data_IF_943292864469
#
_entry.id   IF_943292864469
#
_cell.length_a   1.000
_cell.length_b   1.000
_cell.length_c   1.000
_cell.angle_alpha   90.00
_cell.angle_beta   90.00
_cell.angle_gamma   90.00
#
_symmetry.space_group_name_H-M   'P 1'
#
loop_
_entity.id
_entity.type
_entity.pdbx_description
1 polymer ?
#
# COMPACT_ATOMS: atom_id res chain seq x y z
N UNK A 1 5.44 -6.19 1.80
CA UNK A 1 4.34 -4.70 1.54
C UNK A 1 4.65 -3.14 0.37
N UNK A 2 5.86 -3.77 -0.42
CA UNK A 2 5.67 -2.60 -1.54
C UNK A 2 5.39 -3.57 -2.55
N UNK A 3 5.65 -5.00 -2.73
CA UNK A 3 5.18 -6.27 -3.38
C UNK A 3 3.45 -6.61 -3.56
N UNK A 4 2.97 -6.37 -2.51
CA UNK A 4 1.69 -6.37 -2.23
C UNK A 4 0.72 -5.12 -2.92
N UNK A 5 1.49 -4.15 -2.65
CA UNK A 5 0.96 -2.83 -3.32
C UNK A 5 0.67 -2.99 -4.74
N UNK A 6 1.88 -2.83 -5.40
CA UNK A 6 1.98 -3.59 -6.51
C UNK A 6 1.12 -4.52 -7.23
N UNK A 7 0.85 -5.78 -6.59
CA UNK A 7 -0.06 -6.29 -6.96
C UNK A 7 -1.82 -6.26 -7.12
N UNK A 8 -1.72 -5.36 -6.00
CA UNK A 8 -3.17 -4.68 -5.96
C UNK A 8 -3.66 -4.32 -6.80
N UNK A 9 -2.62 -2.86 -7.34
CA UNK A 9 -2.26 -1.77 -8.35
C UNK A 9 -2.69 -2.61 -9.81
N UNK A 10 -1.80 -3.64 -9.90
CA UNK A 10 -2.18 -4.66 -11.31
C UNK A 10 -3.74 -4.97 -11.51
N UNK A 11 -3.99 -5.31 -10.38
CA UNK A 11 -5.52 -5.71 -10.24
C UNK A 11 -6.22 -4.95 -10.56
N UNK A 12 -6.05 -3.89 -9.86
CA UNK A 12 -7.28 -2.61 -9.78
C UNK A 12 -7.03 -2.14 -11.27
N UNK A 13 -5.92 -2.17 -11.85
CA UNK A 13 -5.71 -1.84 -13.30
C UNK A 13 -6.68 -2.70 -14.16
N UNK A 14 -6.37 -4.14 -13.82
CA UNK A 14 -6.95 -4.92 -14.79
C UNK A 14 -8.71 -4.69 -14.70
N UNK A 15 -9.39 -4.45 -13.49
CA UNK A 15 -10.43 -5.00 -13.78
C UNK A 15 -10.86 -3.58 -13.96
N UNK A 16 -10.50 -1.98 -14.26
CA UNK A 16 -10.77 -1.46 -14.28
C UNK A 16 -10.70 -0.88 -15.94
N UNK A 17 -9.86 -1.66 -16.80
CA UNK A 17 -10.09 -1.99 -18.15
C UNK A 17 -10.76 -3.40 -18.42
N UNK A 18 -11.52 -3.90 -17.94
CA UNK A 18 -12.18 -4.52 -18.37
C UNK A 18 -13.17 -4.40 -19.25
N UNK A 19 -14.17 -4.56 -19.92
CA UNK A 19 -15.46 -4.28 -20.72
C UNK A 19 -16.52 -4.70 -19.81
N UNK A 20 -16.84 -5.15 -18.90
CA UNK A 20 -17.42 -5.10 -18.11
C UNK A 20 -17.01 -5.09 -16.61
N UNK A 21 -16.93 -3.31 -15.85
CA UNK A 21 -16.40 -3.17 -14.87
C UNK A 21 -17.04 -3.35 -13.46
N UNK A 22 -16.60 -4.46 -12.60
CA UNK A 22 -17.19 -4.72 -11.54
C UNK A 22 -16.86 -3.63 -10.59
N UNK A 23 -17.69 -2.44 -10.62
CA UNK A 23 -17.44 -1.21 -9.37
C UNK A 23 -17.05 -1.47 -8.09
N UNK A 24 -18.08 -2.78 -8.02
CA UNK A 24 -17.67 -3.16 -6.40
C UNK A 24 -16.59 -3.82 -6.09
N UNK A 25 -15.86 -4.41 -7.01
CA UNK A 25 -14.81 -4.86 -6.69
C UNK A 25 -13.23 -3.90 -6.66
N UNK A 26 -13.73 -3.30 -7.92
CA UNK A 26 -13.01 -1.66 -7.69
C UNK A 26 -12.99 -0.77 -6.20
N UNK A 27 -13.96 -0.95 -6.08
CA UNK A 27 -14.11 0.04 -4.94
C UNK A 27 -13.48 -1.33 -3.18
N UNK A 28 -13.51 -2.02 -3.61
CA UNK A 28 -12.39 -3.36 -2.65
C UNK A 28 -11.56 -3.20 -2.61
N UNK A 29 -10.76 -3.33 -3.52
CA UNK A 29 -9.20 -3.19 -4.36
C UNK A 29 -8.68 -1.98 -3.74
N UNK A 30 -9.93 -1.01 -4.08
CA UNK A 30 -8.84 0.91 -3.79
C UNK A 30 -9.08 1.09 -2.48
N UNK A 31 -10.12 0.12 -1.40
CA UNK A 31 -9.83 0.43 0.14
C UNK A 31 -8.50 0.04 0.28
N UNK A 32 -8.18 -1.87 -0.13
CA UNK A 32 -7.37 -2.56 0.56
C UNK A 32 -5.86 -1.88 0.07
N UNK A 33 -5.84 -0.96 -0.91
CA UNK A 33 -4.99 -0.09 -1.70
C UNK A 33 -4.40 1.15 -0.70
N UNK A 34 -5.69 1.49 -0.26
CA UNK A 34 -5.39 2.68 0.57
C UNK A 34 -4.99 1.96 2.30
N UNK A 35 -5.46 1.03 2.56
CA UNK A 35 -4.78 0.71 4.12
C UNK A 35 -3.43 0.20 4.17
N UNK A 36 -3.10 -0.63 2.69
CA UNK A 36 -1.73 -1.13 2.60
C UNK A 36 -0.82 0.25 2.88
N UNK A 37 -1.26 1.04 2.15
CA UNK A 37 -0.22 2.20 1.85
C UNK A 37 0.05 2.91 3.34
N UNK A 38 -1.19 3.33 4.02
CA UNK A 38 -0.84 3.96 5.00
C UNK A 38 -0.03 2.95 5.75
N UNK A 39 -0.13 1.62 6.26
CA UNK A 39 0.18 0.86 6.67
C UNK A 39 1.88 0.78 6.37
N UNK A 40 2.53 1.12 4.77
CA UNK A 40 3.59 1.10 4.38
C UNK A 40 4.48 2.16 4.88
N UNK A 41 3.73 3.41 4.65
CA UNK A 41 4.15 4.39 5.21
C UNK A 41 4.38 4.43 7.02
N UNK A 42 3.64 3.90 7.77
CA UNK A 42 3.82 4.43 9.23
C UNK A 42 4.63 3.20 10.11
N UNK A 43 5.62 2.18 9.04
CA UNK A 43 6.73 1.16 9.37
C UNK A 43 7.56 2.01 8.93
N UNK A 44 7.37 2.59 7.56
CA UNK A 44 8.74 3.56 7.30
C UNK A 44 8.90 4.37 8.30
N UNK A 45 8.29 5.12 8.79
CA UNK A 45 8.80 6.25 9.75
C UNK A 45 9.06 5.69 10.94
N UNK A 46 8.35 4.55 11.48
CA UNK A 46 8.63 3.82 13.03
C UNK A 46 10.00 3.12 12.56
N UNK A 47 10.83 2.90 11.38
CA UNK A 47 11.74 2.45 10.90
C UNK A 47 13.06 3.72 10.91
N UNK A 48 12.57 4.43 10.82
CA UNK A 48 12.99 5.77 10.30
C UNK A 48 13.74 6.19 12.03
N UNK A 49 12.39 6.76 12.81
CA UNK A 49 12.80 6.90 14.20
C UNK A 49 13.43 6.23 14.78
N UNK A 50 13.56 4.39 14.91
CA UNK A 50 14.39 3.36 15.16
C UNK A 50 15.73 3.76 14.98
N UNK A 51 15.92 4.59 13.84
CA UNK A 51 17.82 4.44 13.35
C UNK A 51 17.96 5.63 14.26
N UNK A 52 17.38 6.76 14.03
CA UNK A 52 18.21 8.42 14.67
C UNK A 52 18.03 8.15 15.93
N UNK A 53 17.77 7.29 16.83
CA UNK A 53 17.56 6.89 18.16
C UNK A 53 18.95 6.10 18.66
N UNK A 54 19.38 5.09 17.58
CA UNK A 54 20.66 4.36 18.08
C UNK A 54 21.86 5.54 17.32
N UNK A 55 21.52 6.54 16.50
CA UNK A 55 22.91 7.05 16.42
C UNK A 55 23.19 8.31 17.46
N UNK A 56 21.85 8.61 18.15
CA UNK A 56 22.26 9.62 19.27
C UNK A 56 22.87 9.04 20.84
N UNK A 57 23.37 8.10 20.12
CA UNK A 57 23.50 7.47 21.94
C UNK A 57 25.17 6.58 21.56
N UNK A 58 25.42 7.40 20.92
CA UNK A 58 27.28 7.33 21.16
C UNK A 58 27.73 8.37 21.94
#
# INVERSE_FOLDING_TARGET
>A
MRDEIDNLRIILEKEISSSNVNYNKVLEISKALDEIIVKYYDEKEKSNIKIKNSINKG
#
